data_IF_239806280236
#
_entry.id   IF_239806280236
#
_cell.length_a   1.000
_cell.length_b   1.000
_cell.length_c   1.000
_cell.angle_alpha   90.00
_cell.angle_beta   90.00
_cell.angle_gamma   90.00
#
_symmetry.space_group_name_H-M   'P 1'
#
loop_
_entity.id
_entity.type
_entity.pdbx_description
1 polymer ?
#
# COMPACT_ATOMS: atom_id res chain seq x y z
N UNK A 1 -11.04 2.23 21.30
CA UNK A 1 -9.76 2.94 20.95
C UNK A 1 -8.64 2.40 20.84
N UNK A 2 -8.37 2.56 19.58
CA UNK A 2 -6.57 2.42 18.95
C UNK A 2 -5.38 3.11 19.11
N UNK A 3 -6.28 4.37 18.41
CA UNK A 3 -5.32 5.75 18.51
C UNK A 3 -5.89 6.48 18.20
N UNK A 4 -5.32 7.92 18.50
CA UNK A 4 -5.96 8.93 18.01
C UNK A 4 -5.28 9.81 16.43
N UNK A 5 -6.50 10.38 15.78
CA UNK A 5 -5.94 11.06 14.47
C UNK A 5 -5.78 12.41 14.81
N UNK A 6 -4.94 12.94 14.85
CA UNK A 6 -4.93 14.63 15.15
C UNK A 6 -4.45 15.53 13.62
N UNK A 7 -5.07 14.74 12.59
CA UNK A 7 -5.79 15.81 11.46
C UNK A 7 -6.25 14.98 10.43
N UNK A 8 -6.97 15.25 9.46
CA UNK A 8 -7.93 15.34 8.86
C UNK A 8 -7.45 13.87 7.93
N UNK A 9 -8.31 12.35 8.05
CA UNK A 9 -7.50 11.28 7.20
C UNK A 9 -8.76 11.03 6.38
N UNK A 10 -8.04 10.99 4.96
CA UNK A 10 -9.03 10.99 3.82
C UNK A 10 -8.96 9.29 3.45
N UNK A 11 -10.21 8.50 3.28
CA UNK A 11 -10.00 7.52 2.73
C UNK A 11 -10.86 7.38 1.70
N UNK A 12 -11.48 8.06 1.48
CA UNK A 12 -12.54 8.25 -0.54
C UNK A 12 -11.91 7.63 -1.13
N UNK A 13 -12.75 6.71 -1.81
CA UNK A 13 -12.21 5.94 -2.96
C UNK A 13 -11.54 6.83 -4.28
N UNK A 14 -12.31 8.47 -4.54
CA UNK A 14 -11.52 9.03 -5.42
C UNK A 14 -10.42 9.73 -4.98
N UNK A 15 -9.81 9.22 -3.36
CA UNK A 15 -8.60 10.19 -2.92
C UNK A 15 -7.32 9.01 -3.24
N UNK A 16 -8.31 7.88 -2.55
CA UNK A 16 -6.74 6.72 -2.32
C UNK A 16 -6.49 6.07 -3.65
N UNK A 17 -7.70 6.23 -4.62
CA UNK A 17 -7.33 6.01 -6.34
C UNK A 17 -6.88 6.79 -7.03
N UNK A 18 -6.32 8.31 -6.46
CA UNK A 18 -6.10 9.08 -8.03
C UNK A 18 -4.45 9.41 -7.11
N UNK A 19 -3.80 9.48 -5.81
CA UNK A 19 -2.35 9.37 -5.51
C UNK A 19 -2.08 9.15 -4.19
N UNK A 20 -0.85 9.43 -3.63
CA UNK A 20 -0.78 9.12 -2.85
C UNK A 20 -1.15 9.41 -1.27
N UNK A 21 -2.45 8.65 -0.35
CA UNK A 21 -3.22 9.15 0.94
C UNK A 21 -2.37 8.70 2.11
N UNK A 22 -2.93 9.23 3.18
CA UNK A 22 -2.07 9.39 4.76
C UNK A 22 -2.49 7.84 5.02
N UNK A 23 -3.89 7.59 4.67
CA UNK A 23 -4.49 5.94 5.31
C UNK A 23 -3.74 4.90 4.43
N UNK A 24 -3.31 4.94 2.99
CA UNK A 24 -2.46 4.15 2.04
C UNK A 24 -1.23 3.83 2.57
N UNK A 25 -0.57 4.93 3.02
CA UNK A 25 1.12 5.39 3.71
C UNK A 25 0.65 3.71 5.43
N UNK A 26 0.12 4.40 5.93
CA UNK A 26 -0.42 3.89 7.14
C UNK A 26 -0.63 2.14 6.80
N UNK A 27 -1.17 1.71 6.09
CA UNK A 27 -1.63 0.60 5.88
C UNK A 27 -0.46 -0.16 4.99
N UNK A 28 0.20 0.43 3.98
CA UNK A 28 1.28 0.32 3.63
C UNK A 28 2.49 -0.19 4.93
N UNK A 29 2.55 0.68 5.56
CA UNK A 29 3.41 0.72 6.70
C UNK A 29 3.07 -0.61 7.95
N UNK A 30 2.16 -0.58 7.86
CA UNK A 30 1.76 -1.77 9.13
C UNK A 30 2.01 -2.66 8.93
N UNK A 31 2.28 -2.88 7.37
CA UNK A 31 2.39 -4.61 6.67
C UNK A 31 3.88 -4.82 6.63
N UNK A 32 5.00 -3.99 6.33
CA UNK A 32 6.06 -3.83 6.57
C UNK A 32 6.19 -3.84 7.99
N UNK A 33 5.77 -3.30 8.91
CA UNK A 33 6.33 -3.65 10.05
C UNK A 33 5.81 -4.30 10.94
N UNK A 34 4.74 -5.10 10.55
CA UNK A 34 4.35 -6.49 10.55
C UNK A 34 5.14 -7.43 10.45
N UNK A 35 6.43 -7.48 9.29
CA UNK A 35 6.97 -8.50 8.70
C UNK A 35 8.43 -8.02 8.62
N UNK A 36 8.92 -7.41 9.37
CA UNK A 36 10.61 -6.85 9.04
C UNK A 36 10.92 -6.65 7.31
N UNK A 37 9.77 -6.55 6.25
CA UNK A 37 10.29 -6.39 4.99
C UNK A 37 10.74 -5.27 4.67
N UNK A 38 11.51 -5.40 3.23
CA UNK A 38 12.03 -3.98 2.76
C UNK A 38 11.44 -3.12 2.80
N UNK A 39 10.04 -3.81 1.70
CA UNK A 39 8.98 -3.01 1.23
C UNK A 39 7.14 -3.02 1.62
N UNK A 40 6.81 -2.38 1.81
CA UNK A 40 5.66 -2.68 1.38
C UNK A 40 4.60 -2.00 0.97
N UNK A 41 3.73 -2.92 0.39
CA UNK A 41 2.78 -2.55 -0.63
C UNK A 41 1.27 -3.00 -0.86
N UNK A 42 0.75 -1.42 -0.90
CA UNK A 42 -0.93 -2.25 -1.00
C UNK A 42 -1.89 -1.73 -2.03
N UNK A 43 -2.53 -1.94 -2.99
CA UNK A 43 -3.43 -1.67 -3.72
C UNK A 43 -4.82 -0.60 -3.09
N UNK A 44 -4.61 0.39 -3.61
CA UNK A 44 -6.07 1.19 -2.86
C UNK A 44 -7.34 0.78 -3.08
N UNK A 45 -7.49 -0.01 -3.75
CA UNK A 45 -8.87 -1.15 -4.05
C UNK A 45 -9.19 -1.49 -2.41
N UNK A 46 -7.93 -2.03 -1.82
CA UNK A 46 -8.16 -2.86 -0.33
C UNK A 46 -8.67 -1.58 0.49
N UNK A 47 -8.63 -0.43 0.48
CA UNK A 47 -9.39 0.54 1.07
C UNK A 47 -10.67 1.07 1.11
N UNK A 48 -11.53 0.70 2.16
CA UNK A 48 -13.24 0.81 1.19
C UNK A 48 -14.17 1.77 2.80
N UNK A 49 -13.12 2.20 3.41
CA UNK A 49 -13.96 3.20 4.47
C UNK A 49 -14.70 4.28 3.76
N UNK A 50 -14.28 4.90 2.68
CA UNK A 50 -15.25 5.89 1.73
C UNK A 50 -15.33 7.26 2.55
N UNK A 51 -14.90 7.53 3.45
CA UNK A 51 -14.69 8.53 4.51
C UNK A 51 -13.84 9.41 4.85
N UNK A 52 -14.00 10.85 5.62
CA UNK A 52 -13.54 11.63 6.43
C UNK A 52 -13.31 11.25 7.72
N UNK A 53 -12.03 11.02 8.06
CA UNK A 53 -11.90 11.17 9.70
C UNK A 53 -11.81 12.49 10.33
N UNK A 54 -12.50 12.99 10.67
CA UNK A 54 -12.09 14.06 11.22
C UNK A 54 -11.15 14.55 11.98
N UNK A 55 -10.18 15.38 12.52
CA UNK A 55 -9.13 15.56 13.42
C UNK A 55 -9.62 15.47 15.19
N UNK A 56 -8.89 14.87 15.54
CA UNK A 56 -9.22 14.02 16.51
C UNK A 56 -10.08 12.85 16.76
N UNK A 57 -10.36 12.33 15.71
CA UNK A 57 -11.10 11.17 15.82
C UNK A 57 -10.37 10.14 16.44
N UNK A 58 -11.18 9.54 17.45
CA UNK A 58 -10.44 8.59 17.67
C UNK A 58 -11.08 6.61 17.15
N UNK A 59 -9.85 6.50 16.29
CA UNK A 59 -10.19 5.41 15.49
C UNK A 59 -9.86 3.95 16.16
N UNK A 60 -10.72 3.50 15.56
CA UNK A 60 -11.78 2.36 16.35
C UNK A 60 -11.54 1.31 15.85
N UNK A 61 -11.63 -0.09 16.69
CA UNK A 61 -11.30 -1.63 15.80
C UNK A 61 -12.51 -1.30 14.43
N UNK A 62 -13.87 -0.76 14.71
CA UNK A 62 -14.98 -0.59 13.86
C UNK A 62 -14.39 -0.04 12.73
N UNK A 63 -13.47 1.29 12.65
CA UNK A 63 -13.30 1.67 11.61
C UNK A 63 -12.14 0.82 10.90
N UNK A 64 -10.90 0.22 11.41
CA UNK A 64 -10.06 -0.64 10.84
C UNK A 64 -10.45 -1.83 10.12
N UNK A 65 -12.00 -2.31 10.72
CA UNK A 65 -12.49 -3.63 10.05
C UNK A 65 -13.24 -2.63 8.77
N UNK A 66 -13.93 -1.44 8.91
CA UNK A 66 -14.51 -0.93 7.89
C UNK A 66 -13.86 -0.31 6.80
N UNK A 67 -12.55 -0.24 6.60
CA UNK A 67 -11.31 0.16 5.97
C UNK A 67 -11.01 -0.63 5.25
N UNK A 68 -10.87 -2.11 5.81
CA UNK A 68 -9.69 -3.30 5.05
C UNK A 68 -11.49 -4.61 5.48
N UNK A 69 -11.94 -4.37 4.47
CA UNK A 69 -13.18 -5.30 5.04
C UNK A 69 -13.44 -6.36 4.22
N UNK A 70 -12.02 -7.14 3.21
CA UNK A 70 -12.24 -8.10 2.72
C UNK A 70 -11.30 -9.57 3.66
N UNK A 71 -10.70 -9.58 4.28
CA UNK A 71 -9.96 -10.39 5.20
C UNK A 71 -8.83 -11.04 4.77
N UNK A 72 -8.04 -10.00 3.87
CA UNK A 72 -7.12 -10.38 3.09
C UNK A 72 -5.95 -10.08 4.07
N UNK A 73 -5.15 -11.13 3.87
CA UNK A 73 -4.36 -11.58 4.87
C UNK A 73 -2.67 -10.82 4.61
N UNK A 74 -1.65 -9.82 5.48
CA UNK A 74 -0.26 -9.81 4.82
C UNK A 74 0.78 -11.33 5.20
N UNK A 75 1.25 -11.04 3.33
CA UNK A 75 2.22 -12.00 3.23
C UNK A 75 3.53 -10.93 2.49
N UNK A 76 4.75 -11.92 2.75
CA UNK A 76 6.05 -11.82 2.41
C UNK A 76 6.31 -12.35 1.06
N UNK A 77 6.38 -11.67 -0.30
CA UNK A 77 7.22 -11.95 -1.12
C UNK A 77 8.59 -11.96 -1.43
N UNK A 78 9.62 -12.85 -1.77
CA UNK A 78 11.15 -12.37 -2.55
C UNK A 78 10.62 -11.76 -3.66
N UNK A 79 10.55 -10.38 -4.36
CA UNK A 79 10.64 -9.76 -5.81
C UNK A 79 11.75 -9.41 -6.35
N UNK A 80 12.12 -9.39 -7.40
CA UNK A 80 13.16 -8.91 -8.16
C UNK A 80 13.39 -7.32 -8.44
N UNK A 81 13.86 -6.55 -8.15
CA UNK A 81 14.06 -5.21 -8.75
C UNK A 81 13.34 -4.98 -10.00
N UNK A 82 13.66 -5.03 -11.22
CA UNK A 82 12.52 -5.56 -12.42
C UNK A 82 11.06 -5.59 -12.60
N UNK A 83 10.48 -6.42 -10.83
CA UNK A 83 9.46 -7.12 -10.77
C UNK A 83 8.64 -5.74 -10.07
N UNK A 84 9.66 -5.29 -9.00
CA UNK A 84 8.73 -4.11 -8.42
C UNK A 84 8.66 -2.68 -9.39
N UNK A 85 9.59 -2.26 -10.56
CA UNK A 85 9.16 -1.82 -11.17
C UNK A 85 7.96 -2.06 -12.33
N UNK A 86 7.95 -2.84 -12.57
CA UNK A 86 6.58 -3.67 -12.97
C UNK A 86 5.25 -3.38 -12.19
N UNK A 87 5.15 -3.62 -11.25
CA UNK A 87 4.38 -3.57 -10.06
C UNK A 87 3.86 -2.31 -9.87
N UNK A 88 4.83 -0.68 -9.74
CA UNK A 88 4.63 0.29 -9.80
C UNK A 88 3.98 0.69 -11.31
N UNK A 89 4.50 0.30 -12.02
CA UNK A 89 4.12 0.38 -13.72
C UNK A 89 2.74 0.32 -13.97
N UNK A 90 2.01 -1.19 -13.35
CA UNK A 90 0.80 -1.53 -13.41
C UNK A 90 -0.13 -0.82 -12.40
N UNK A 91 0.50 -0.83 -11.17
CA UNK A 91 -0.58 0.18 -10.51
C UNK A 91 -1.21 1.57 -10.85
N UNK A 92 -0.01 2.53 -11.51
CA UNK A 92 -0.22 3.70 -12.48
C UNK A 92 -0.71 3.81 -13.32
N UNK A 93 -0.90 2.34 -14.13
CA UNK A 93 -1.18 2.19 -15.34
C UNK A 93 -2.54 2.91 -16.02
N UNK A 94 -3.37 3.15 -14.80
CA UNK A 94 -4.80 3.25 -14.99
C UNK A 94 -5.59 4.46 -14.13
N UNK A 95 -3.84 5.24 -13.82
CA UNK A 95 -4.48 6.55 -12.68
C UNK A 95 -5.51 7.50 -13.15
N UNK A 96 -5.72 7.97 -14.29
CA UNK A 96 -6.88 8.65 -14.88
C UNK A 96 -8.25 7.73 -14.91
N UNK A 97 -8.08 6.46 -14.62
CA UNK A 97 -9.94 5.81 -14.70
C UNK A 97 -10.04 5.53 -13.27
N UNK A 98 -8.81 6.16 -12.39
CA UNK A 98 -9.31 5.84 -10.75
C UNK A 98 -9.25 4.32 -10.47
N UNK A 99 -8.41 3.36 -10.52
CA UNK A 99 -8.47 1.92 -11.00
C UNK A 99 -8.30 1.81 -9.16
N UNK A 100 -8.71 0.74 -8.87
CA UNK A 100 -8.23 0.31 -7.65
C UNK A 100 -6.77 -0.35 -7.62
N UNK A 101 -6.18 -0.73 -8.85
CA UNK A 101 -4.48 -0.81 -9.05
C UNK A 101 -3.80 0.41 -8.51
N UNK A 102 -4.07 1.33 -7.78
CA UNK A 102 -3.12 2.54 -7.75
C UNK A 102 -2.23 2.51 -6.22
N UNK A 103 -0.88 2.43 -6.40
CA UNK A 103 -0.08 1.83 -5.52
C UNK A 103 -0.18 2.62 -4.46
N UNK A 104 -0.01 1.59 -2.85
CA UNK A 104 0.48 2.69 -1.52
C UNK A 104 1.83 2.28 -1.47
N UNK A 105 2.76 2.64 -0.80
CA UNK A 105 3.80 1.85 -0.95
C UNK A 105 4.64 2.87 0.81
N UNK A 106 5.63 1.63 1.56
CA UNK A 106 6.45 2.55 2.17
C UNK A 106 7.93 2.13 2.01
N UNK A 107 8.43 2.22 2.66
CA UNK A 107 9.98 2.69 2.61
C UNK A 107 10.66 2.63 0.74
N UNK A 108 9.59 3.20 -0.10
CA UNK A 108 9.93 3.03 -1.47
C UNK A 108 9.18 4.57 -1.32
N UNK A 109 10.01 5.52 -2.88
CA UNK A 109 9.95 6.56 -3.23
C UNK A 109 9.48 6.34 -4.57
N UNK A 110 8.71 7.19 -5.47
CA UNK A 110 8.63 6.57 -6.71
C UNK A 110 8.21 8.45 -7.59
N UNK A 111 8.29 8.69 -8.61
CA UNK A 111 8.11 9.71 -9.64
C UNK A 111 7.69 9.16 -10.93
N UNK A 112 6.30 9.75 -10.88
CA UNK A 112 5.51 9.14 -12.07
C UNK A 112 4.85 10.09 -13.07
N UNK A 113 5.28 10.01 -14.42
CA UNK A 113 4.95 10.65 -15.14
C UNK A 113 3.33 10.25 -16.13
N UNK A 114 1.88 9.98 -15.94
CA UNK A 114 1.12 9.75 -16.49
C UNK A 114 0.96 9.97 -17.55
N UNK A 115 1.50 11.03 -18.05
CA UNK A 115 1.67 11.52 -19.79
C UNK A 115 2.34 10.50 -20.18
N UNK A 116 3.11 9.55 -20.06
CA UNK A 116 3.71 8.66 -20.69
C UNK A 116 2.86 7.45 -21.06
N UNK A 117 2.88 7.02 -22.29
CA UNK A 117 2.55 5.68 -22.47
C UNK A 117 2.35 4.57 -20.73
N UNK A 118 1.22 3.68 -20.00
CA UNK A 118 1.24 2.89 -19.52
C UNK A 118 2.58 1.75 -19.91
N UNK A 119 3.12 1.44 -18.75
CA UNK A 119 4.09 0.50 -18.85
C UNK A 119 5.69 1.49 -19.05
N UNK A 120 5.72 2.86 -19.09
CA UNK A 120 6.64 3.50 -18.95
C UNK A 120 6.16 4.42 -18.31
N UNK A 121 5.40 4.45 -17.61
CA UNK A 121 4.97 6.15 -16.68
C UNK A 121 6.15 6.25 -15.48
N UNK A 122 6.79 5.33 -15.18
CA UNK A 122 7.51 5.38 -13.74
C UNK A 122 8.78 5.81 -14.30
N UNK A 123 9.05 7.00 -13.60
CA UNK A 123 10.55 7.74 -13.51
C UNK A 123 12.02 7.39 -13.15
N UNK A 124 11.37 7.10 -12.03
CA UNK A 124 12.41 6.82 -11.03
C UNK A 124 11.84 5.95 -9.58
N UNK A 125 12.41 5.27 -8.85
CA UNK A 125 11.98 4.31 -8.31
C UNK A 125 13.59 4.63 -7.28
N UNK A 126 12.89 4.78 -5.63
CA UNK A 126 14.43 4.82 -4.48
C UNK A 126 13.45 3.73 -3.50
N UNK A 127 14.38 2.71 -2.54
CA UNK A 127 14.10 2.15 -2.00
C UNK A 127 14.99 2.45 -0.72
N UNK A 128 14.10 2.80 0.86
CA UNK A 128 14.75 3.37 1.75
C UNK A 128 16.25 4.59 1.02
N UNK A 129 16.01 5.50 0.09
CA UNK A 129 16.41 6.16 -0.09
C UNK A 129 17.73 6.13 -0.92
N UNK A 130 17.74 4.96 -1.83
CA UNK A 130 18.43 4.24 -2.31
C UNK A 130 18.08 3.95 -3.91
N UNK A 131 18.52 4.28 -5.39
CA UNK A 131 18.12 3.82 -6.63
C UNK A 131 17.63 2.53 -5.99
N UNK A 132 16.89 1.96 -6.85
CA UNK A 132 16.10 0.46 -7.51
C UNK A 132 17.59 0.04 -7.90
N UNK A 133 17.78 -1.15 -7.27
CA UNK A 133 18.68 -1.81 -8.27
C UNK A 133 17.68 -3.16 -9.11
N UNK A 134 17.50 -3.29 -10.20
CA UNK A 134 16.70 -4.03 -10.61
C UNK A 134 17.33 -5.55 -10.68
N UNK A 135 18.50 -5.64 -10.59
CA UNK A 135 18.76 -7.60 -10.56
C UNK A 135 18.66 -8.14 -8.74
N UNK A 136 18.92 -6.95 -7.79
CA UNK A 136 18.61 -6.98 -6.21
C UNK A 136 17.20 -7.69 -5.96
N UNK A 137 17.20 -8.67 -4.73
CA UNK A 137 16.01 -9.54 -4.59
C UNK A 137 15.46 -8.67 -3.20
N UNK A 138 14.56 -8.02 -2.78
CA UNK A 138 14.03 -7.20 -1.71
C UNK A 138 12.64 -8.42 -1.37
N UNK A 139 12.43 -7.81 0.18
CA UNK A 139 11.45 -8.73 0.75
C UNK A 139 10.34 -7.52 0.43
N UNK A 140 9.03 -7.61 0.07
CA UNK A 140 8.19 -7.11 -0.28
C UNK A 140 6.80 -7.58 0.49
N UNK A 141 6.11 -6.83 1.66
CA UNK A 141 4.97 -6.91 2.24
C UNK A 141 3.95 -6.40 1.57
N UNK A 142 2.83 -7.54 1.17
CA UNK A 142 1.59 -7.29 0.28
C UNK A 142 0.94 -8.19 1.20
N UNK A 143 -0.54 -7.93 0.14
CA UNK A 143 -1.83 -8.60 0.73
C UNK A 143 -2.50 -9.44 -0.20
N UNK A 144 -2.79 -10.58 0.11
CA UNK A 144 -2.43 -12.12 -0.54
C UNK A 144 -3.39 -12.15 -2.17
N UNK A 145 -4.50 -10.58 -1.46
CA UNK A 145 -4.90 -10.72 -3.39
C UNK A 145 -4.20 -9.51 -4.13
N UNK A 146 -3.51 -9.35 -4.07
CA UNK A 146 -2.17 -8.75 -4.35
C UNK A 146 -1.15 -9.66 -5.37
N UNK A 147 -0.84 -10.64 -3.93
CA UNK A 147 0.37 -11.65 -4.22
C UNK A 147 -0.88 -12.70 -5.50
N UNK A 148 -2.06 -13.02 -5.77
CA UNK A 148 -2.48 -14.16 -5.92
C UNK A 148 -2.92 -13.20 -7.93
N UNK A 149 -1.92 -11.67 -7.90
CA UNK A 149 -2.31 -11.43 -9.47
C UNK A 149 -3.27 -10.05 -9.44
N UNK A 150 -4.20 -10.21 -8.05
CA UNK A 150 -5.40 -9.24 -8.00
C UNK A 150 -4.96 -7.55 -8.72
N UNK A 151 -6.13 -6.99 -9.13
CA UNK A 151 -5.94 -5.53 -9.85
C UNK A 151 -4.26 -5.41 -10.84
N UNK A 152 -4.15 -7.21 -11.12
CA UNK A 152 -3.02 -7.18 -12.41
C UNK A 152 -1.50 -7.06 -12.20
N UNK A 153 -1.36 -7.58 -10.59
CA UNK A 153 0.10 -7.51 -9.66
C UNK A 153 0.19 -8.76 -9.90
N UNK A 154 0.22 -9.65 -11.23
CA UNK A 154 1.10 -10.90 -11.66
C UNK A 154 2.27 -11.10 -11.25
N UNK A 155 2.52 -9.77 -11.28
CA UNK A 155 4.42 -9.85 -11.59
C UNK A 155 5.01 -9.92 -10.00
N UNK A 156 4.26 -9.89 -9.02
CA UNK A 156 4.67 -10.17 -7.24
C UNK A 156 5.05 -11.66 -7.16
N UNK A 157 4.29 -12.49 -7.68
CA UNK A 157 4.08 -13.97 -7.60
C UNK A 157 3.24 -14.01 -6.33
N UNK A 158 2.40 -15.41 -5.90
CA UNK A 158 2.83 -16.61 -6.43
C UNK A 158 1.36 -17.61 -6.60
N UNK A 159 1.82 -18.48 -7.18
CA UNK A 159 0.37 -19.76 -7.47
C UNK A 159 0.60 -20.88 -6.71
N UNK A 160 1.12 -20.41 -5.12
CA UNK A 160 0.88 -21.28 -3.89
C UNK A 160 -0.25 -21.51 -3.62
N UNK A 161 -0.81 -23.06 -2.98
CA UNK A 161 -1.93 -23.51 -2.73
C UNK A 161 -2.47 -22.84 -1.68
N UNK A 162 -3.48 -21.87 -1.20
CA UNK A 162 -4.08 -21.38 -0.37
C UNK A 162 -3.51 -21.66 1.24
N UNK A 163 -3.27 -23.16 1.22
CA UNK A 163 -2.93 -23.58 2.86
C UNK A 163 -1.53 -23.10 3.00
N UNK A 164 -1.10 -22.53 2.21
CA UNK A 164 0.52 -22.06 2.37
C UNK A 164 0.62 -20.32 3.00
N UNK A 165 -0.35 -19.76 2.69
CA UNK A 165 -0.93 -18.30 3.49
C UNK A 165 -0.99 -18.03 4.71
N UNK A 166 0.32 -18.40 5.33
CA UNK A 166 0.32 -18.20 6.55
C UNK A 166 0.76 -16.41 7.07
N UNK A 167 -0.10 -15.88 7.52
CA UNK A 167 -0.19 -14.01 7.72
C UNK A 167 -1.33 -13.65 8.78
N UNK A 168 -1.06 -12.72 9.33
CA UNK A 168 -2.22 -11.65 9.72
C UNK A 168 -3.27 -11.20 8.97
N UNK A 169 -4.22 -11.12 9.26
CA UNK A 169 -5.11 -10.37 8.57
C UNK A 169 -4.61 -8.58 8.68
N UNK A 170 -4.73 -8.31 7.34
CA UNK A 170 -4.05 -6.79 7.21
C UNK A 170 -4.26 -5.76 7.72
N UNK A 171 -6.28 -5.85 8.07
CA UNK A 171 -6.67 -4.94 9.40
C UNK A 171 -6.08 -5.08 10.75
N UNK A 172 -5.10 -6.61 11.13
CA UNK A 172 -5.08 -6.79 12.56
C UNK A 172 -3.91 -6.61 12.84
N UNK A 173 -2.90 -6.66 11.51
CA UNK A 173 -1.70 -5.46 10.89
C UNK A 173 -1.67 -3.79 11.41
N UNK A 174 -2.64 -3.02 10.85
CA UNK A 174 -3.29 -1.77 10.68
C UNK A 174 -2.91 -1.57 12.32
N UNK A 175 -4.22 -2.17 13.22
CA UNK A 175 -4.59 -2.07 14.38
C UNK A 175 -3.76 -2.47 15.33
N UNK A 176 -2.57 -2.71 15.21
CA UNK A 176 -1.33 -3.15 15.76
C UNK A 176 -0.53 -1.93 15.15
N UNK A 177 -0.48 -1.48 14.40
CA UNK A 177 0.95 -0.42 13.94
C UNK A 177 0.14 0.97 14.79
N UNK A 178 -1.26 1.11 14.36
CA UNK A 178 -2.08 2.40 15.15
C UNK A 178 -1.68 2.30 16.54
N UNK A 179 -1.75 0.82 17.14
CA UNK A 179 -1.74 1.53 18.70
C UNK A 179 -0.32 1.58 18.97
N UNK A 180 0.41 0.89 18.20
CA UNK A 180 2.28 1.24 18.57
C UNK A 180 2.15 2.89 18.64
N UNK A 181 1.37 3.62 17.59
CA UNK A 181 2.06 4.46 17.33
C UNK A 181 1.35 6.20 18.53
N UNK A 182 0.01 5.17 19.27
CA UNK A 182 -1.10 6.05 19.80
C UNK A 182 -1.55 7.51 19.51
N UNK A 183 -0.77 7.98 18.49
CA UNK A 183 -1.57 9.04 18.35
C UNK A 183 -0.60 8.67 16.20
N UNK A 184 -1.81 9.41 15.78
CA UNK A 184 -1.25 9.42 14.19
C UNK A 184 -1.58 10.68 13.26
N UNK A 185 -0.91 11.73 13.13
CA UNK A 185 -0.51 12.46 12.05
C UNK A 185 -0.67 12.32 10.75
N UNK A 186 -2.20 12.39 9.92
CA UNK A 186 -1.82 12.38 8.59
C UNK A 186 -1.04 13.54 7.66
N UNK A 187 -0.32 12.83 7.02
CA UNK A 187 0.34 13.67 6.21
C UNK A 187 0.95 13.00 5.30
N UNK A 188 1.07 13.54 3.64
CA UNK A 188 1.36 13.03 2.21
C UNK A 188 2.95 13.66 2.35
N UNK A 189 3.80 12.09 2.00
CA UNK A 189 4.92 12.31 2.68
C UNK A 189 5.96 12.37 0.66
N UNK A 190 5.53 12.53 -0.56
CA UNK A 190 5.96 12.23 -1.08
C UNK A 190 6.41 10.74 -1.64
N UNK A 191 5.78 9.83 -1.12
CA UNK A 191 6.45 8.51 -1.64
C UNK A 191 6.25 8.08 -3.20
N UNK A 192 4.79 9.02 -3.52
CA UNK A 192 4.26 8.71 -4.68
C UNK A 192 3.84 9.83 -5.49
N UNK A 193 4.58 10.60 -6.49
CA UNK A 193 4.84 11.87 -6.79
C UNK A 193 4.51 11.57 -8.26
N UNK A 194 3.24 12.61 -8.77
CA UNK A 194 2.52 12.63 -9.95
C UNK A 194 3.13 13.63 -10.72
N UNK A 195 3.99 13.54 -11.75
CA UNK A 195 4.10 14.72 -12.60
C UNK A 195 3.70 15.62 -13.55
#
# INVERSE_FOLDING_TARGET
MIATVTGELDSRTASVRSGEQPIGNLVADAMRMATGADIGLTNAGAIRGNRIYPAGHRFSRRDALSELPFGNRTVVAKVSGADIRQALENGVSQVEQRAGRFPHVSNVTAEVDPKRPPGSRVVSIQIGGQPLDDDRVYTVATNDFMLRGGDGYTMLGLRAPDKDVQGKLVASDLMTHMRRLGTYAPRIEGRIILR
#
